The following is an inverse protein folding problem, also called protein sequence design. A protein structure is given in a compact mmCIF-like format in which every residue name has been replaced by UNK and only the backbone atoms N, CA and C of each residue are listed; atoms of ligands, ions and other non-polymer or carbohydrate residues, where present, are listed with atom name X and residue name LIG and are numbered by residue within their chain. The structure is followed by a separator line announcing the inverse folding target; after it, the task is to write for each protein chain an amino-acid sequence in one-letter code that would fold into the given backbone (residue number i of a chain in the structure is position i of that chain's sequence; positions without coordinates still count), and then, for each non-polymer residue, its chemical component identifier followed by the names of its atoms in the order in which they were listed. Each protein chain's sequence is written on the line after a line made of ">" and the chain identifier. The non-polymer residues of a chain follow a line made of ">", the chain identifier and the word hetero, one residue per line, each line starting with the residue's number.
data_IF_913087264246
#
_entry.id   IF_913087264246
#
_cell.length_a   1.000
_cell.length_b   1.000
_cell.length_c   1.000
_cell.angle_alpha   90.00
_cell.angle_beta   90.00
_cell.angle_gamma   90.00
#
_symmetry.space_group_name_H-M   'P 1'
#
loop_
_entity.id
_entity.type
_entity.pdbx_description
1 polymer ?
#
# COMPACT_ATOMS: atom_id res chain seq x y z
N UNK A 1 -9.58 -11.44 24.91
CA UNK A 1 -8.98 -10.96 23.77
C UNK A 1 -10.00 -9.71 23.24
N UNK A 2 -9.94 -8.74 23.02
CA UNK A 2 -10.88 -7.21 22.84
C UNK A 2 -11.24 -7.52 21.12
N UNK A 3 -11.74 -7.24 20.62
CA UNK A 3 -12.76 -7.38 19.19
C UNK A 3 -11.81 -6.72 18.49
N UNK A 4 -11.26 -5.59 18.52
CA UNK A 4 -10.52 -4.58 17.75
C UNK A 4 -9.18 -5.39 17.42
N UNK A 5 -8.60 -6.67 18.22
CA UNK A 5 -7.69 -7.20 18.53
C UNK A 5 -7.47 -8.60 16.82
N UNK A 6 -8.56 -8.49 16.54
CA UNK A 6 -9.10 -10.06 15.56
C UNK A 6 -8.74 -9.30 14.30
N UNK A 7 -7.95 -10.24 13.81
CA UNK A 7 -8.00 -10.21 12.32
C UNK A 7 -9.55 -10.26 11.83
N UNK A 8 -9.34 -9.75 10.35
CA UNK A 8 -10.67 -9.21 9.62
C UNK A 8 -11.08 -10.83 8.99
N UNK A 9 -10.22 -12.29 9.13
CA UNK A 9 -10.71 -14.12 8.68
C UNK A 9 -11.18 -14.07 10.37
N UNK A 10 -10.81 -13.60 11.12
CA UNK A 10 -11.55 -14.17 12.35
C UNK A 10 -12.59 -13.14 12.78
N UNK A 11 -13.13 -12.10 12.34
CA UNK A 11 -14.01 -11.63 12.47
C UNK A 11 -15.69 -12.22 11.69
N UNK A 12 -14.57 -12.25 10.41
CA UNK A 12 -16.01 -12.47 9.60
C UNK A 12 -16.43 -14.52 10.06
N UNK A 13 -15.53 -14.80 10.77
CA UNK A 13 -15.46 -16.40 11.01
C UNK A 13 -16.76 -16.29 12.60
N UNK A 14 -16.55 -15.25 13.63
CA UNK A 14 -17.48 -14.88 14.51
C UNK A 14 -18.68 -14.73 14.08
N UNK A 15 -18.47 -14.06 13.02
CA UNK A 15 -20.52 -12.95 12.99
C UNK A 15 -20.59 -14.51 12.08
N UNK A 16 -20.37 -15.25 11.01
CA UNK A 16 -21.01 -16.26 10.21
C UNK A 16 -21.31 -17.04 11.71
N UNK A 17 -20.42 -17.46 12.55
CA UNK A 17 -20.99 -18.51 13.78
C UNK A 17 -21.96 -17.40 14.69
N UNK A 18 -22.26 -16.53 14.67
CA UNK A 18 -23.06 -15.53 15.66
C UNK A 18 -22.70 -15.37 16.76
N UNK A 19 -21.20 -15.52 16.86
CA UNK A 19 -20.46 -15.39 18.27
C UNK A 19 -20.88 -13.81 18.74
N UNK A 20 -20.76 -12.79 17.11
CA UNK A 20 -20.24 -11.54 17.55
C UNK A 20 -21.13 -10.52 16.50
N UNK A 21 -21.81 -9.90 16.99
CA UNK A 21 -22.80 -9.29 16.03
C UNK A 21 -21.84 -8.15 15.01
N UNK A 22 -22.67 -7.96 13.79
CA UNK A 22 -21.72 -6.52 12.98
C UNK A 22 -21.40 -5.64 13.80
N UNK A 23 -22.61 -5.11 15.05
CA UNK A 23 -22.31 -4.22 15.44
C UNK A 23 -21.33 -3.90 16.57
N UNK A 24 -21.19 -5.14 17.31
CA UNK A 24 -20.15 -5.22 18.33
C UNK A 24 -18.81 -5.19 18.11
N UNK A 25 -18.61 -5.53 16.26
CA UNK A 25 -17.24 -5.11 15.75
C UNK A 25 -16.95 -3.91 15.24
N UNK A 26 -17.87 -3.36 14.83
CA UNK A 26 -17.87 -1.92 14.28
C UNK A 26 -17.55 -0.95 15.72
N UNK A 27 -18.42 -0.77 16.51
CA UNK A 27 -18.39 -0.76 17.46
C UNK A 27 -16.89 -0.16 18.26
N UNK A 28 -16.37 -1.61 18.64
CA UNK A 28 -14.93 -2.12 18.78
C UNK A 28 -14.18 -1.20 18.58
N UNK A 29 -14.07 -1.14 16.81
CA UNK A 29 -13.15 -0.45 16.30
C UNK A 29 -13.48 1.04 16.21
N UNK A 30 -14.35 1.82 16.51
CA UNK A 30 -14.48 3.26 16.77
C UNK A 30 -13.91 3.58 18.10
N UNK A 31 -14.71 2.17 18.76
CA UNK A 31 -14.27 2.87 19.98
C UNK A 31 -12.41 3.23 20.27
N UNK A 32 -11.75 1.87 19.57
CA UNK A 32 -10.15 2.18 19.70
C UNK A 32 -9.50 2.82 18.73
N UNK A 33 -10.41 3.38 17.71
CA UNK A 33 -9.61 4.68 17.42
C UNK A 33 -9.78 6.20 17.85
N UNK A 34 -10.68 6.21 19.15
CA UNK A 34 -11.48 7.43 19.74
C UNK A 34 -9.77 6.93 20.85
N UNK A 35 -9.63 6.03 21.49
CA UNK A 35 -8.64 6.04 22.34
C UNK A 35 -7.15 6.09 21.95
N UNK A 36 -6.63 5.85 20.75
CA UNK A 36 -5.58 5.76 20.11
C UNK A 36 -5.22 6.91 19.25
N UNK A 37 -6.01 7.40 18.19
CA UNK A 37 -5.87 7.94 17.43
C UNK A 37 -5.27 9.48 17.71
N UNK A 38 -5.65 9.94 18.63
CA UNK A 38 -5.32 11.42 19.06
C UNK A 38 -3.81 11.69 19.40
N UNK A 39 -3.16 10.11 19.89
CA UNK A 39 -1.75 9.50 19.85
C UNK A 39 -0.91 9.68 18.27
N UNK A 40 -1.28 9.11 17.31
CA UNK A 40 -1.33 8.68 16.05
C UNK A 40 -1.44 9.23 15.00
N UNK A 41 -2.79 10.19 15.00
CA UNK A 41 -3.38 10.54 14.04
C UNK A 41 -3.36 10.17 12.27
N UNK A 42 -4.01 8.87 12.91
CA UNK A 42 -3.84 7.74 11.45
C UNK A 42 -5.20 8.33 10.47
N UNK A 43 -6.15 8.40 11.24
CA UNK A 43 -7.27 8.60 10.88
C UNK A 43 -7.73 10.15 11.22
N UNK A 44 -8.05 10.73 10.22
CA UNK A 44 -8.50 12.51 10.19
C UNK A 44 -10.21 12.87 9.51
N UNK A 45 -10.70 11.59 9.09
CA UNK A 45 -12.46 11.86 8.98
C UNK A 45 -12.63 10.39 9.86
N UNK A 46 -13.24 10.80 10.33
CA UNK A 46 -14.10 9.29 11.00
C UNK A 46 -15.71 9.44 10.85
N UNK A 47 -16.24 7.93 10.67
CA UNK A 47 -17.19 7.72 9.87
C UNK A 47 -18.19 6.93 11.14
N UNK A 48 -17.42 6.99 12.45
CA UNK A 48 -18.42 6.12 13.62
C UNK A 48 -19.83 5.91 13.25
N UNK A 49 -20.90 7.19 13.14
CA UNK A 49 -22.42 7.36 12.81
C UNK A 49 -23.00 6.39 11.76
N UNK A 50 -22.45 6.71 10.57
CA UNK A 50 -22.90 6.25 9.31
C UNK A 50 -22.60 4.15 9.16
N UNK A 51 -21.23 3.99 10.25
CA UNK A 51 -20.96 2.90 9.82
C UNK A 51 -21.12 2.12 11.13
N UNK A 52 -22.12 2.73 12.43
CA UNK A 52 -22.84 1.86 13.26
C UNK A 52 -24.43 1.74 12.67
N UNK A 53 -24.85 2.63 11.91
CA UNK A 53 -26.41 2.57 10.79
C UNK A 53 -25.94 1.38 9.77
N UNK A 54 -24.86 1.35 9.20
CA UNK A 54 -24.24 0.61 8.04
C UNK A 54 -24.56 -1.28 9.18
N UNK A 55 -23.94 -1.13 9.78
CA UNK A 55 -23.41 -2.43 11.13
C UNK A 55 -24.95 -3.07 11.46
N UNK A 56 -26.06 -1.71 12.02
CA UNK A 56 -27.26 -2.45 12.07
C UNK A 56 -27.76 -3.33 10.71
N UNK A 57 -28.02 -2.59 10.09
CA UNK A 57 -28.20 -3.11 8.39
C UNK A 57 -27.88 -4.36 8.08
N UNK A 58 -26.60 -4.59 8.40
CA UNK A 58 -25.98 -6.27 7.90
C UNK A 58 -26.70 -7.00 8.85
N UNK A 59 -26.37 -6.51 10.65
CA UNK A 59 -27.03 -7.34 11.23
C UNK A 59 -28.54 -7.89 11.34
N UNK A 60 -29.34 -6.67 10.64
CA UNK A 60 -31.39 -7.39 9.98
C UNK A 60 -30.71 -8.06 8.68
N UNK A 61 -29.82 -7.84 8.23
CA UNK A 61 -29.63 -9.01 7.15
C UNK A 61 -29.62 -10.41 7.20
N UNK A 62 -28.64 -10.70 8.18
CA UNK A 62 -27.95 -11.71 8.55
C UNK A 62 -29.36 -12.46 9.53
N UNK A 63 -30.37 -11.23 10.31
CA UNK A 63 -31.52 -12.14 10.77
C UNK A 63 -32.49 -12.30 9.64
N UNK A 64 -32.64 -11.98 8.54
CA UNK A 64 -33.50 -12.52 7.46
C UNK A 64 -32.71 -13.30 6.85
N UNK A 65 -31.68 -14.12 7.24
CA UNK A 65 -30.98 -15.33 6.45
C UNK A 65 -30.37 -14.32 4.97
N UNK A 66 -29.78 -13.73 4.74
CA UNK A 66 -29.03 -12.71 3.49
C UNK A 66 -27.93 -13.02 3.95
N UNK A 67 -27.04 -13.04 2.56
CA UNK A 67 -25.50 -13.17 2.42
C UNK A 67 -25.23 -11.76 2.54
N UNK A 68 -24.03 -11.31 3.24
CA UNK A 68 -23.69 -9.80 3.74
C UNK A 68 -22.40 -9.59 3.28
N UNK A 69 -21.88 -10.53 2.41
CA UNK A 69 -20.50 -10.64 1.05
C UNK A 69 -19.32 -11.25 1.89
N UNK A 70 -18.21 -11.66 1.56
CA UNK A 70 -17.11 -11.91 1.83
C UNK A 70 -15.97 -11.33 2.96
N UNK A 71 -15.98 -9.69 3.09
CA UNK A 71 -16.04 -9.11 4.15
C UNK A 71 -17.47 -8.18 5.21
N UNK A 72 -17.81 -9.36 5.12
CA UNK A 72 -19.27 -9.14 5.98
C UNK A 72 -19.10 -8.82 7.45
N UNK A 73 -19.07 -7.76 8.19
CA UNK A 73 -19.05 -7.04 9.18
C UNK A 73 -17.77 -6.26 9.28
N UNK A 74 -16.40 -6.29 8.76
CA UNK A 74 -15.31 -6.32 8.99
C UNK A 74 -15.36 -4.53 8.67
N UNK A 75 -14.54 -4.09 9.68
CA UNK A 75 -14.38 -2.86 9.64
C UNK A 75 -12.58 -2.19 9.45
N UNK A 76 -12.99 -1.12 8.22
CA UNK A 76 -11.98 -1.19 7.23
C UNK A 76 -11.81 0.29 7.24
N UNK A 77 -10.47 0.98 7.06
CA UNK A 77 -10.44 2.86 6.57
C UNK A 77 -9.57 2.47 5.52
N UNK A 78 -10.39 3.69 4.56
CA UNK A 78 -9.67 4.25 3.54
C UNK A 78 -8.83 5.19 3.28
N UNK A 79 -8.09 5.46 2.56
CA UNK A 79 -7.20 6.70 2.40
C UNK A 79 -8.13 7.96 1.44
N UNK A 80 -7.40 9.50 2.60
CA UNK A 80 -7.84 10.20 1.92
C UNK A 80 -8.10 10.72 0.43
N UNK A 81 -7.29 10.14 -0.81
CA UNK A 81 -7.11 10.53 -1.61
C UNK A 81 -8.29 9.76 -2.82
N UNK A 82 -8.92 8.81 -2.07
CA UNK A 82 -10.05 8.02 -3.37
C UNK A 82 -11.29 8.73 -3.02
N UNK A 83 -12.21 8.85 -3.60
CA UNK A 83 -13.47 9.19 -3.91
C UNK A 83 -14.34 8.47 -2.88
N UNK A 84 -14.94 9.15 -1.69
CA UNK A 84 -16.16 8.24 -1.03
C UNK A 84 -16.68 8.97 -1.02
N UNK A 85 -18.56 8.60 -1.53
CA UNK A 85 -19.76 9.75 -1.73
C UNK A 85 -19.92 10.55 -0.37
N UNK A 86 -19.85 11.95 -0.42
CA UNK A 86 -20.04 12.83 0.09
C UNK A 86 -19.21 13.32 1.70
N UNK A 87 -17.77 12.96 1.22
CA UNK A 87 -16.69 12.76 1.61
C UNK A 87 -15.77 13.55 0.85
N UNK A 88 -14.69 14.88 1.50
CA UNK A 88 -14.04 15.52 0.80
C UNK A 88 -12.80 14.44 0.31
N UNK A 89 -12.09 14.52 -0.90
CA UNK A 89 -11.21 13.71 -1.73
C UNK A 89 -9.88 14.38 -1.87
N UNK A 90 -9.48 14.84 -0.49
CA UNK A 90 -8.66 16.12 0.13
C UNK A 90 -7.16 15.64 -0.40
N UNK A 91 -6.64 14.71 -0.62
CA UNK A 91 -5.54 14.13 -0.94
C UNK A 91 -4.65 14.10 0.28
N UNK A 92 -4.50 15.08 1.13
CA UNK A 92 -3.91 15.97 2.05
C UNK A 92 -3.50 17.71 2.01
N UNK A 93 -4.68 17.88 1.17
CA UNK A 93 -4.43 19.10 0.39
C UNK A 93 -5.43 20.28 1.01
N UNK A 94 -5.39 21.57 1.61
CA UNK A 94 -6.17 23.02 1.84
C UNK A 94 -6.68 23.09 0.71
N UNK A 95 -5.99 23.04 -0.70
CA UNK A 95 -7.05 22.91 -1.86
C UNK A 95 -7.92 22.64 -2.18
N UNK A 96 -7.67 21.16 -1.63
CA UNK A 96 -8.65 20.10 -2.00
C UNK A 96 -10.18 19.94 -0.53
N UNK A 97 -9.63 20.83 0.43
CA UNK A 97 -10.74 20.70 1.50
C UNK A 97 -12.26 20.49 1.41
N UNK A 98 -12.68 21.26 0.16
CA UNK A 98 -14.41 20.75 -0.19
C UNK A 98 -14.68 20.32 -0.82
N UNK A 99 -13.63 19.43 -1.78
CA UNK A 99 -13.48 18.41 -2.81
C UNK A 99 -14.62 17.18 -2.55
N UNK A 100 -16.11 17.46 -2.49
CA UNK A 100 -17.00 16.63 -1.73
C UNK A 100 -17.03 15.63 -2.99
N UNK A 101 -16.89 14.00 -2.68
CA UNK A 101 -17.37 13.31 -3.85
C UNK A 101 -18.64 13.13 -4.11
N UNK A 102 -18.96 13.20 -5.19
CA UNK A 102 -20.37 12.72 -5.79
C UNK A 102 -20.30 11.24 -5.81
N UNK A 103 -19.92 10.59 -5.99
CA UNK A 103 -19.70 9.08 -6.20
C UNK A 103 -18.68 8.01 -6.14
N UNK A 104 -18.63 7.14 -5.38
CA UNK A 104 -17.62 6.33 -5.02
C UNK A 104 -16.82 6.02 -6.10
N UNK A 105 -15.38 5.64 -5.63
CA UNK A 105 -14.53 5.18 -6.35
C UNK A 105 -14.32 3.71 -6.66
N UNK A 106 -14.66 3.40 -7.57
CA UNK A 106 -14.89 1.55 -7.83
C UNK A 106 -14.45 0.98 -6.38
N UNK A 107 -12.85 0.87 -6.00
CA UNK A 107 -12.88 -0.01 -4.86
C UNK A 107 -13.64 0.64 -3.87
N UNK A 108 -13.99 1.51 -3.04
CA UNK A 108 -15.14 1.99 -2.12
C UNK A 108 -16.14 0.88 -2.65
N UNK A 109 -16.83 1.32 -3.77
CA UNK A 109 -17.67 0.18 -3.67
C UNK A 109 -17.39 -1.55 -4.02
N UNK A 110 -16.50 -1.40 -3.83
CA UNK A 110 -15.89 -2.81 -4.10
C UNK A 110 -15.86 -3.59 -2.86
N UNK A 111 -15.55 -3.04 -1.97
CA UNK A 111 -15.16 -2.63 -0.39
C UNK A 111 -16.73 -3.18 0.19
N UNK A 112 -17.45 -2.12 -0.17
CA UNK A 112 -18.72 -1.82 0.70
C UNK A 112 -19.74 -3.40 0.16
N UNK A 113 -19.52 -3.24 -1.48
CA UNK A 113 -20.51 -4.72 -1.75
C UNK A 113 -19.96 -5.58 -1.47
N UNK A 114 -18.81 -5.87 -0.67
CA UNK A 114 -18.13 -7.44 0.02
C UNK A 114 -18.92 -7.10 1.52
N UNK A 115 -19.46 -5.91 2.12
CA UNK A 115 -20.03 -6.09 3.17
C UNK A 115 -18.66 -5.28 4.18
N UNK A 116 -17.97 -5.00 3.48
CA UNK A 116 -17.05 -4.06 4.71
C UNK A 116 -17.53 -3.09 5.50
N UNK A 117 -17.41 -2.74 6.29
CA UNK A 117 -18.01 -1.69 6.86
C UNK A 117 -16.63 -0.03 7.43
N UNK A 118 -16.75 0.86 6.26
CA UNK A 118 -15.85 1.76 6.43
C UNK A 118 -15.86 2.84 7.32
N UNK A 119 -15.00 2.68 8.51
CA UNK A 119 -15.25 3.65 10.01
C UNK A 119 -14.43 4.72 10.37
N UNK A 120 -13.64 5.41 9.18
CA UNK A 120 -13.12 6.23 8.81
C UNK A 120 -12.07 6.62 7.73
N UNK A 121 -11.39 7.82 7.29
CA UNK A 121 -10.45 8.23 6.79
C UNK A 121 -9.01 8.25 6.93
N UNK A 122 -8.19 7.74 5.90
CA UNK A 122 -6.55 7.57 6.90
C UNK A 122 -5.86 8.59 6.36
N UNK A 123 -4.98 9.45 6.60
CA UNK A 123 -4.08 10.34 6.48
C UNK A 123 -3.07 9.94 4.94
N UNK A 124 -2.46 11.09 4.46
CA UNK A 124 -1.65 11.13 3.46
C UNK A 124 -0.85 12.28 3.54
N UNK A 125 0.57 12.01 3.06
CA UNK A 125 1.22 13.36 2.93
C UNK A 125 0.35 14.38 1.84
N UNK A 126 0.92 15.59 1.88
CA UNK A 126 0.28 16.53 0.72
C UNK A 126 0.77 15.96 -0.75
N UNK A 127 -0.30 16.32 -2.04
CA UNK A 127 -0.25 15.21 -3.27
C UNK A 127 0.17 14.03 -3.05
N UNK A 128 0.11 13.05 -1.96
CA UNK A 128 0.18 11.90 -1.73
C UNK A 128 2.00 11.67 -2.22
N UNK A 129 2.46 12.52 -2.43
CA UNK A 129 4.42 12.91 -3.02
C UNK A 129 5.11 11.97 -2.19
N UNK A 130 4.93 11.69 -0.98
CA UNK A 130 6.61 11.80 0.02
C UNK A 130 6.17 10.36 0.48
N UNK A 131 7.28 9.66 1.38
CA UNK A 131 7.08 8.76 2.14
C UNK A 131 6.98 8.59 3.47
N UNK A 132 6.57 9.90 3.93
CA UNK A 132 6.68 10.59 5.04
C UNK A 132 5.49 10.82 5.24
N UNK A 133 4.42 10.88 6.30
CA UNK A 133 3.49 11.34 6.19
C UNK A 133 2.81 12.73 7.40
N UNK A 134 2.97 13.73 6.82
CA UNK A 134 2.57 15.29 7.03
C UNK A 134 2.21 16.02 6.20
N UNK A 135 1.02 16.65 6.60
CA UNK A 135 0.57 18.07 5.37
C UNK A 135 0.08 18.81 6.57
N UNK A 136 -0.33 20.08 6.20
CA UNK A 136 -0.56 21.55 7.21
C UNK A 136 -2.44 20.92 6.64
N UNK A 137 -2.75 20.71 6.00
CA UNK A 137 -4.58 20.27 6.17
C UNK A 137 -4.64 19.29 7.41
N UNK A 138 -4.25 18.32 7.57
CA UNK A 138 -4.48 17.17 8.30
C UNK A 138 -3.87 16.94 9.60
N UNK A 139 -2.76 17.67 9.34
CA UNK A 139 -1.15 17.26 10.14
C UNK A 139 -0.27 15.68 10.02
N UNK A 140 0.39 16.05 11.22
CA UNK A 140 1.18 14.68 11.33
C UNK A 140 0.94 12.89 11.59
N UNK A 141 0.99 12.25 10.69
CA UNK A 141 0.35 10.90 11.68
C UNK A 141 2.09 10.38 11.92
N UNK A 142 1.54 9.87 13.20
CA UNK A 142 3.30 9.04 13.93
C UNK A 142 3.40 7.49 13.66
N UNK A 143 4.34 6.84 13.80
CA UNK A 143 4.46 5.66 13.92
C UNK A 143 4.24 4.84 15.14
N UNK A 144 2.95 4.32 15.32
CA UNK A 144 2.33 3.82 16.38
C UNK A 144 3.53 2.40 17.35
N UNK A 145 4.16 1.88 16.47
CA UNK A 145 5.80 1.05 17.13
C UNK A 145 6.40 2.21 17.98
N UNK A 146 7.09 3.31 16.95
CA UNK A 146 8.11 3.94 17.87
C UNK A 146 8.22 5.59 17.22
N UNK A 147 7.54 6.30 17.74
CA UNK A 147 7.56 8.09 16.87
C UNK A 147 8.88 9.28 16.89
N UNK A 148 9.93 8.04 16.74
CA UNK A 148 10.86 8.99 16.05
C UNK A 148 10.97 8.01 14.54
N UNK A 149 10.22 7.11 13.92
CA UNK A 149 10.27 6.42 12.87
C UNK A 149 9.47 6.70 12.10
N UNK A 150 9.25 7.23 11.24
CA UNK A 150 8.36 8.00 9.79
C UNK A 150 7.04 5.89 10.09
N UNK A 151 5.81 6.46 9.86
CA UNK A 151 4.87 5.55 9.49
C UNK A 151 5.02 4.97 7.93
N UNK A 152 5.83 5.53 7.00
CA UNK A 152 6.07 5.43 6.17
C UNK A 152 4.82 6.29 5.53
N UNK A 153 4.88 6.45 3.79
CA UNK A 153 4.05 7.14 3.33
C UNK A 153 3.69 6.50 1.65
N UNK A 154 3.06 7.12 0.96
CA UNK A 154 1.84 7.94 1.01
C UNK A 154 0.98 7.04 2.10
N UNK A 155 0.89 6.35 2.64
CA UNK A 155 -0.35 5.41 3.21
C UNK A 155 0.32 5.25 4.51
N UNK A 156 0.28 6.15 5.10
CA UNK A 156 1.02 6.22 5.96
C UNK A 156 0.01 6.37 7.40
N UNK A 157 -1.18 6.79 7.21
CA UNK A 157 -2.16 6.69 8.47
C UNK A 157 -2.89 5.51 7.95
N UNK A 158 -2.89 4.91 7.11
CA UNK A 158 -3.62 3.31 6.60
C UNK A 158 -2.60 1.85 7.28
N UNK A 159 -1.57 2.02 7.28
CA UNK A 159 -0.23 1.51 8.05
C UNK A 159 -0.60 1.66 9.45
N UNK A 160 -0.34 2.59 9.93
CA UNK A 160 -0.49 3.04 11.17
C UNK A 160 -1.93 2.84 12.10
N UNK A 161 -3.11 2.56 11.37
CA UNK A 161 -4.40 2.88 11.62
C UNK A 161 -4.26 0.78 12.06
N UNK A 162 -4.05 0.38 10.75
CA UNK A 162 -3.82 -1.15 10.97
C UNK A 162 -3.31 -2.06 11.96
N UNK A 163 -2.01 -1.08 12.32
CA UNK A 163 -1.06 -1.58 13.32
C UNK A 163 -1.55 -1.13 14.60
N UNK A 164 -2.09 -0.10 14.55
CA UNK A 164 -2.86 0.29 16.39
C UNK A 164 -4.13 -0.28 16.46
N UNK A 165 -4.45 -1.30 15.68
CA UNK A 165 -5.78 -1.75 15.59
C UNK A 165 -7.12 -1.08 14.85
N UNK A 166 -6.46 0.07 14.61
CA UNK A 166 -8.01 0.99 13.81
C UNK A 166 -8.68 -0.05 12.65
N UNK A 167 -9.38 -0.59 12.70
CA UNK A 167 -9.73 -1.48 11.67
C UNK A 167 -8.70 -2.40 11.49
N UNK A 168 -9.18 -3.70 10.73
CA UNK A 168 -8.86 -4.80 10.35
C UNK A 168 -7.74 -4.96 8.90
N UNK A 169 -9.12 -4.02 8.23
CA UNK A 169 -8.11 -3.91 7.08
C UNK A 169 -7.93 -2.08 6.80
N UNK A 170 -6.93 -2.00 6.21
CA UNK A 170 -6.44 -0.06 5.46
C UNK A 170 -6.32 -0.49 4.04
N UNK A 171 -7.09 0.39 3.01
CA UNK A 171 -7.05 0.60 1.83
C UNK A 171 -5.64 1.58 2.01
N UNK A 172 -5.24 1.29 0.69
CA UNK A 172 -4.01 2.40 0.40
C UNK A 172 -3.57 2.53 -1.40
N UNK A 173 -3.04 2.96 -1.44
CA UNK A 173 -2.48 3.58 -3.11
C UNK A 173 -0.87 3.76 -3.45
N UNK A 174 -0.34 3.13 -3.92
CA UNK A 174 0.72 2.62 -4.35
C UNK A 174 1.43 2.72 -6.03
N UNK A 175 2.41 4.25 -6.32
CA UNK A 175 2.90 4.74 -7.70
C UNK A 175 4.36 4.71 -7.42
N UNK A 176 4.97 4.50 -6.19
CA UNK A 176 6.43 4.61 -5.86
C UNK A 176 6.12 3.70 -3.98
N UNK A 177 6.14 2.68 -3.89
CA UNK A 177 6.12 2.06 -2.99
C UNK A 177 4.94 2.65 -1.67
N UNK A 178 3.91 3.48 -1.97
CA UNK A 178 3.01 3.89 -1.12
C UNK A 178 2.07 3.26 -0.09
N UNK A 179 1.73 1.66 -0.59
CA UNK A 179 1.55 0.66 0.23
C UNK A 179 2.67 0.44 0.81
N UNK A 180 3.63 -0.44 -0.16
CA UNK A 180 4.54 -1.74 0.47
C UNK A 180 5.61 -0.94 1.72
N UNK A 181 6.14 0.42 1.39
CA UNK A 181 6.99 0.72 2.28
C UNK A 181 5.93 1.57 3.81
N UNK A 182 4.99 1.69 4.12
CA UNK A 182 4.20 2.47 5.34
C UNK A 182 3.87 0.57 5.84
N UNK A 183 3.17 -0.27 4.71
CA UNK A 183 3.31 -1.50 5.67
C UNK A 183 4.55 -2.17 6.03
N UNK A 184 5.88 -2.01 6.09
CA UNK A 184 6.94 -2.28 6.18
C UNK A 184 7.45 -1.37 7.45
N UNK A 185 6.99 0.06 7.19
CA UNK A 185 7.70 0.93 8.56
C UNK A 185 6.78 0.83 9.34
N UNK A 186 5.21 0.44 9.49
CA UNK A 186 4.68 0.12 10.61
C UNK A 186 4.41 -1.57 11.02
N UNK A 187 5.34 -2.09 10.78
CA UNK A 187 5.30 -3.92 11.19
C UNK A 187 4.21 -4.31 10.07
N UNK A 188 3.29 -4.03 9.51
CA UNK A 188 2.43 -5.04 8.92
C UNK A 188 2.44 -5.50 7.23
N UNK A 189 1.22 -6.12 6.68
CA UNK A 189 1.61 -6.57 5.57
C UNK A 189 1.30 -5.32 5.13
N UNK A 190 1.66 -5.41 3.05
CA UNK A 190 0.88 -4.85 1.98
C UNK A 190 1.19 -5.59 1.35
N UNK A 191 -0.13 -5.26 0.13
CA UNK A 191 0.04 -5.86 -1.55
C UNK A 191 -0.44 -4.41 -2.04
N UNK A 192 0.94 -4.44 -2.90
CA UNK A 192 0.32 -3.55 -4.23
C UNK A 192 0.04 -5.16 -5.68
N UNK A 193 -1.06 -4.77 -5.71
CA UNK A 193 -1.37 -5.47 -7.28
C UNK A 193 -0.93 -5.51 -8.36
N UNK A 194 -1.01 -6.12 -9.60
CA UNK A 194 -0.45 -5.33 -10.89
C UNK A 194 -1.86 -4.78 -11.21
N UNK A 195 -1.13 -3.64 -12.35
CA UNK A 195 -2.43 -2.88 -12.64
C UNK A 195 -3.29 -3.33 -13.73
N UNK A 196 -4.50 -2.82 -13.02
CA UNK A 196 -5.94 -3.28 -13.78
C UNK A 196 -6.54 -4.36 -12.85
N UNK A 197 -5.60 -4.83 -12.28
CA UNK A 197 -6.01 -6.04 -11.16
C UNK A 197 -7.42 -5.36 -9.91
N UNK A 198 -7.24 -3.96 -9.76
CA UNK A 198 -8.08 -3.33 -8.60
C UNK A 198 -8.31 -2.48 -9.27
N UNK A 199 -9.62 -2.15 -10.19
CA UNK A 199 -10.17 -1.09 -10.74
C UNK A 199 -10.29 0.51 -9.44
N UNK A 200 -9.68 1.51 -10.26
CA UNK A 200 -9.27 2.64 -9.24
C UNK A 200 -10.13 3.87 -10.15
N UNK A 201 -11.21 4.70 -10.00
CA UNK A 201 -11.19 5.98 -10.65
C UNK A 201 -11.66 6.90 -9.89
N UNK A 202 -11.42 8.20 -10.01
CA UNK A 202 -11.81 9.05 -8.99
C UNK A 202 -12.80 10.12 -9.85
N UNK A 203 -14.07 10.62 -9.46
CA UNK A 203 -14.73 11.38 -10.83
C UNK A 203 -14.92 12.94 -9.98
N UNK A 204 -14.18 12.73 -9.25
CA UNK A 204 -14.22 14.15 -8.87
C UNK A 204 -13.16 15.01 -9.53
N UNK A 205 -12.12 14.67 -9.98
CA UNK A 205 -11.23 15.26 -10.97
C UNK A 205 -10.85 15.03 -12.09
N UNK A 206 -10.25 15.43 -12.93
CA UNK A 206 -9.56 14.90 -14.48
C UNK A 206 -8.98 13.28 -14.29
N UNK A 207 -9.15 12.61 -15.23
CA UNK A 207 -8.02 11.34 -15.46
C UNK A 207 -7.11 11.63 -15.40
N UNK A 208 -5.68 10.67 -14.58
CA UNK A 208 -4.38 11.19 -14.28
C UNK A 208 -3.95 11.30 -15.76
N UNK A 209 -2.24 11.63 -15.44
CA UNK A 209 -1.54 11.68 -17.03
C UNK A 209 -1.33 10.06 -17.41
N UNK A 210 -0.55 9.68 -17.96
CA UNK A 210 -0.17 8.30 -18.24
C UNK A 210 0.69 7.72 -17.59
N UNK A 211 1.70 8.24 -16.89
CA UNK A 211 2.32 8.01 -15.99
C UNK A 211 1.64 7.48 -14.72
N UNK A 212 0.48 7.86 -14.20
CA UNK A 212 0.13 8.09 -13.07
C UNK A 212 -1.21 6.81 -13.46
N UNK A 213 -1.46 6.70 -15.05
CA UNK A 213 -2.74 5.39 -15.08
C UNK A 213 -1.65 4.35 -14.83
N UNK A 214 -0.61 4.42 -15.28
CA UNK A 214 0.42 2.97 -15.92
C UNK A 214 0.73 2.22 -14.37
N UNK A 215 1.04 3.08 -13.31
CA UNK A 215 1.56 2.96 -12.40
C UNK A 215 1.08 3.00 -10.69
N UNK A 216 -0.16 3.72 -10.84
CA UNK A 216 -0.85 3.76 -9.89
C UNK A 216 -1.75 2.97 -9.72
N UNK A 217 -1.76 2.20 -8.49
CA UNK A 217 -2.56 1.24 -7.85
C UNK A 217 -3.20 1.21 -7.01
N UNK A 218 -4.31 0.66 -6.02
CA UNK A 218 -5.02 0.60 -5.29
C UNK A 218 -4.83 -0.87 -4.37
N UNK A 219 -5.20 -0.74 -3.22
CA UNK A 219 -4.50 -2.40 -2.75
C UNK A 219 -4.72 -2.47 -1.06
N UNK A 220 -4.39 -3.47 -0.33
CA UNK A 220 -4.62 -3.73 0.92
C UNK A 220 -3.32 -3.55 1.98
N UNK A 221 -3.68 -3.11 3.40
CA UNK A 221 -2.82 -3.47 3.93
C UNK A 221 -3.43 -4.15 5.60
N UNK A 222 -2.66 -5.31 5.54
CA UNK A 222 -3.67 -5.66 6.99
C UNK A 222 -2.38 -7.03 8.01
N UNK A 223 -2.94 -6.95 9.18
CA UNK A 223 -1.92 -7.86 9.75
C UNK A 223 -1.44 -9.37 9.81
N UNK A 224 -2.60 -9.71 8.47
CA UNK A 224 -2.07 -11.35 8.14
C UNK A 224 -2.31 -11.53 6.73
N UNK A 225 -1.60 -12.31 6.19
CA UNK A 225 -2.12 -12.74 5.01
C UNK A 225 -2.92 -12.83 4.23
N UNK A 226 -3.70 -13.75 5.39
CA UNK A 226 -4.95 -14.42 5.07
C UNK A 226 -6.07 -13.29 4.75
N UNK A 227 -5.77 -12.44 5.65
CA UNK A 227 -6.72 -10.75 5.62
C UNK A 227 -6.34 -10.24 4.42
N UNK A 228 -4.97 -9.94 3.87
CA UNK A 228 -4.33 -9.40 2.46
C UNK A 228 -5.25 -10.06 1.43
N UNK A 229 -5.49 -11.83 0.91
CA UNK A 229 -5.77 -12.46 0.58
C UNK A 229 -7.66 -12.47 0.43
N UNK A 230 -8.30 -11.85 1.39
CA UNK A 230 -10.02 -11.93 1.62
C UNK A 230 -10.25 -10.30 0.56
N UNK A 231 -9.31 -9.44 1.62
CA UNK A 231 -9.61 -8.07 1.30
C UNK A 231 -9.06 -7.63 -0.35
N UNK A 232 -7.91 -8.48 -0.91
CA UNK A 232 -7.70 -8.38 -2.22
C UNK A 232 -8.48 -9.15 -3.29
N UNK A 233 -9.52 -10.23 -3.36
CA UNK A 233 -10.03 -10.79 -3.67
C UNK A 233 -11.85 -9.82 -3.53
N UNK A 234 -11.84 -8.94 -2.57
CA UNK A 234 -12.74 -7.64 -2.49
C UNK A 234 -12.83 -6.87 -3.58
N UNK A 235 -11.44 -6.32 -3.29
CA UNK A 235 -11.01 -5.29 -4.52
C UNK A 235 -11.33 -5.28 -5.68
N UNK A 236 -10.89 -7.07 -5.89
CA UNK A 236 -10.39 -7.10 -7.51
C UNK A 236 -11.94 -7.25 -8.18
N UNK A 237 -13.46 -7.22 -7.54
CA UNK A 237 -14.43 -7.12 -8.46
C UNK A 237 -14.44 -6.38 -9.60
N UNK A 238 -15.04 -6.98 -10.64
CA UNK A 238 -14.77 -6.09 -11.76
C UNK A 238 -15.89 -4.49 -11.45
N UNK A 239 -14.93 -3.77 -12.15
CA UNK A 239 -15.64 -2.35 -12.38
C UNK A 239 -15.28 -1.82 -14.06
N UNK A 240 -16.50 -1.04 -14.60
CA UNK A 240 -16.52 -0.87 -16.32
C UNK A 240 -15.40 0.64 -15.96
N UNK A 241 -16.06 1.34 -15.22
CA UNK A 241 -15.31 2.79 -15.00
C UNK A 241 -13.68 2.77 -15.10
N UNK A 242 -13.14 1.50 -14.56
CA UNK A 242 -11.33 1.48 -14.86
C UNK A 242 -11.02 1.23 -16.36
N UNK A 243 -10.28 2.07 -17.29
CA UNK A 243 -10.00 1.79 -18.80
C UNK A 243 -9.03 0.14 -18.48
N UNK A 244 -8.18 0.33 -17.39
CA UNK A 244 -7.28 -0.65 -17.15
C UNK A 244 -7.28 -1.71 -16.40
N UNK A 245 -9.11 -1.97 -16.01
CA UNK A 245 -8.96 -3.11 -15.86
C UNK A 245 -8.82 -4.50 -16.91
N UNK A 246 -8.24 -5.86 -16.41
CA UNK A 246 -8.49 -7.07 -17.08
C UNK A 246 -9.11 -7.90 -15.83
N UNK A 247 -10.05 -8.39 -16.45
CA UNK A 247 -10.72 -9.63 -15.87
C UNK A 247 -10.02 -11.11 -15.94
N UNK A 248 -9.13 -10.83 -15.25
CA UNK A 248 -8.25 -12.28 -14.96
C UNK A 248 -8.59 -13.16 -13.77
N UNK A 249 -8.63 -13.82 -13.98
CA UNK A 249 -8.38 -15.40 -12.58
C UNK A 249 -7.78 -14.54 -11.62
N UNK A 250 -8.02 -14.69 -10.12
CA UNK A 250 -7.22 -14.39 -9.34
C UNK A 250 -5.89 -15.50 -8.73
N UNK A 251 -6.31 -16.77 -9.40
CA UNK A 251 -5.52 -18.14 -9.21
C UNK A 251 -5.06 -18.63 -10.79
N UNK A 252 -3.63 -18.05 -10.79
CA UNK A 252 -3.34 -18.58 -12.34
C UNK A 252 -2.56 -19.79 -12.36
N UNK A 253 -2.22 -20.41 -13.23
CA UNK A 253 -1.57 -21.78 -13.78
C UNK A 253 -0.34 -22.14 -12.80
N UNK A 254 -0.47 -23.44 -12.63
CA UNK A 254 0.56 -24.18 -11.74
C UNK A 254 2.24 -23.28 -12.22
N UNK A 255 3.20 -22.69 -11.41
CA UNK A 255 4.42 -22.69 -11.77
C UNK A 255 5.68 -23.53 -10.73
N UNK A 256 6.78 -23.80 -11.52
CA UNK A 256 7.80 -24.20 -10.75
C UNK A 256 7.76 -23.32 -9.51
N UNK A 257 8.58 -23.85 -8.00
CA UNK A 257 9.02 -23.32 -6.62
C UNK A 257 10.19 -22.91 -6.93
N UNK A 258 10.46 -21.66 -7.68
CA UNK A 258 11.52 -21.19 -7.45
C UNK A 258 11.72 -19.81 -7.50
N UNK A 259 12.58 -19.62 -6.55
CA UNK A 259 12.67 -18.08 -6.11
C UNK A 259 14.21 -17.43 -6.62
N UNK A 260 14.16 -16.23 -7.23
CA UNK A 260 15.15 -15.59 -6.77
C UNK A 260 15.57 -14.62 -5.66
N UNK A 261 16.73 -15.14 -5.03
CA UNK A 261 17.06 -13.98 -3.98
C UNK A 261 17.97 -12.63 -4.47
N UNK A 262 17.49 -11.79 -4.52
CA UNK A 262 18.61 -10.77 -4.89
C UNK A 262 18.60 -9.86 -3.34
N UNK A 263 19.67 -9.95 -2.91
CA UNK A 263 20.26 -9.11 -1.72
C UNK A 263 20.66 -7.85 -2.16
N UNK A 264 20.77 -7.57 -3.26
CA UNK A 264 20.79 -5.90 -3.30
C UNK A 264 20.89 -5.48 -5.30
N UNK A 265 19.84 -5.62 -5.07
CA UNK A 265 18.83 -5.43 -6.94
C UNK A 265 19.69 -4.42 -7.61
N UNK A 266 19.87 -4.57 -8.89
CA UNK A 266 20.92 -3.85 -8.97
C UNK A 266 21.64 -3.03 -9.10
N UNK A 267 22.61 -3.22 -7.66
CA UNK A 267 23.59 -2.71 -7.19
C UNK A 267 23.12 -1.84 -5.97
N UNK A 268 21.87 -1.80 -5.59
CA UNK A 268 21.40 -1.20 -4.57
C UNK A 268 21.80 -1.26 -2.98
N UNK A 269 22.62 0.07 -2.53
CA UNK A 269 22.62 -0.23 -1.05
C UNK A 269 21.82 -0.98 -0.29
N UNK A 270 22.00 -1.84 0.75
CA UNK A 270 21.51 -2.78 1.15
C UNK A 270 21.86 -2.82 2.85
N UNK A 271 21.63 -2.70 3.82
CA UNK A 271 22.11 -2.80 5.29
C UNK A 271 21.85 -4.31 5.38
N UNK A 272 22.79 -4.57 5.89
CA UNK A 272 22.88 -6.27 7.10
C UNK A 272 22.09 -6.93 7.41
N UNK A 273 20.89 -5.44 8.26
CA UNK A 273 20.03 -6.38 9.13
C UNK A 273 18.88 -7.22 7.77
N UNK A 274 18.76 -6.32 6.37
CA UNK A 274 17.36 -6.24 5.61
C UNK A 274 18.08 -7.43 5.40
N UNK A 275 19.73 -7.78 4.38
CA UNK A 275 20.29 -8.83 4.15
C UNK A 275 20.26 -9.95 4.58
N UNK A 276 20.07 -9.93 6.15
CA UNK A 276 19.81 -11.26 6.90
C UNK A 276 18.06 -11.42 7.17
N UNK A 277 17.49 -10.72 6.83
CA UNK A 277 15.78 -10.78 6.65
C UNK A 277 15.71 -11.49 5.42
N UNK A 278 16.23 -11.35 4.63
CA UNK A 278 15.89 -11.68 2.87
C UNK A 278 16.29 -13.52 3.05
N UNK A 279 18.15 -13.68 3.60
CA UNK A 279 18.29 -14.51 3.95
C UNK A 279 17.44 -15.78 4.90
N UNK A 280 17.38 -15.34 5.64
CA UNK A 280 16.65 -16.40 7.03
C UNK A 280 14.81 -16.60 6.25
N UNK A 281 14.59 -15.56 5.54
CA UNK A 281 13.09 -15.47 4.54
C UNK A 281 13.31 -17.14 3.32
N UNK A 282 14.28 -16.70 2.71
CA UNK A 282 14.83 -18.01 1.65
C UNK A 282 15.03 -19.02 1.86
N UNK A 283 15.71 -19.41 3.24
CA UNK A 283 15.74 -20.61 4.08
C UNK A 283 14.76 -21.21 4.64
N UNK A 284 13.55 -20.13 4.98
CA UNK A 284 12.63 -20.79 4.84
C UNK A 284 11.35 -21.43 4.16
N UNK A 285 11.45 -20.49 3.09
CA UNK A 285 11.27 -21.56 1.63
C UNK A 285 11.88 -22.54 1.26
N UNK A 286 13.01 -22.50 1.38
CA UNK A 286 13.72 -23.98 1.06
C UNK A 286 13.26 -25.25 2.03
N UNK A 287 12.96 -24.56 3.24
CA UNK A 287 12.66 -26.10 3.91
C UNK A 287 11.41 -26.12 3.56
N UNK A 288 10.25 -25.27 2.83
CA UNK A 288 9.20 -25.61 2.30
C UNK A 288 8.92 -26.18 1.02
N UNK A 289 10.45 -26.65 0.85
CA UNK A 289 10.51 -27.08 -0.64
C UNK A 289 10.72 -26.39 -1.57
N UNK A 290 10.86 -24.96 -1.62
CA UNK A 290 11.24 -24.18 -2.79
C UNK A 290 13.10 -24.06 -3.50
N UNK A 291 13.58 -24.22 -4.16
CA UNK A 291 14.91 -23.41 -4.92
C UNK A 291 15.06 -22.34 -4.83
N UNK A 292 16.02 -22.25 -4.03
CA UNK A 292 16.51 -20.79 -3.75
C UNK A 292 17.34 -20.59 -4.89
N UNK A 293 17.69 -19.28 -5.60
CA UNK A 293 18.54 -18.89 -6.39
C UNK A 293 19.36 -17.83 -6.32
N UNK A 294 20.56 -17.31 -5.89
CA UNK A 294 21.12 -16.48 -5.55
C UNK A 294 21.58 -15.41 -6.71
N UNK A 295 20.27 -14.94 -7.09
CA UNK A 295 20.90 -13.99 -8.74
C UNK A 295 19.93 -12.24 -8.54
N UNK A 296 20.88 -11.52 -9.83
CA UNK A 296 20.77 -10.20 -9.60
C UNK A 296 19.73 -9.71 -10.91
N UNK A 297 18.71 -8.91 -10.48
CA UNK A 297 18.05 -8.39 -10.79
C UNK A 297 17.89 -8.01 -12.73
N UNK A 298 17.22 -7.92 -13.84
CA UNK A 298 17.29 -7.38 -14.63
C UNK A 298 17.37 -6.07 -14.58
N UNK A 299 17.38 -4.77 -15.56
CA UNK A 299 17.86 -3.13 -15.01
C UNK A 299 16.58 -2.87 -13.89
N UNK A 300 17.27 -2.21 -12.71
CA UNK A 300 16.05 -1.34 -11.79
C UNK A 300 16.41 -0.08 -11.85
N UNK A 301 17.47 -0.23 -11.90
CA UNK A 301 17.90 1.72 -11.63
C UNK A 301 17.29 2.55 -12.83
N UNK A 302 16.96 1.69 -14.21
CA UNK A 302 17.12 2.19 -15.67
C UNK A 302 15.39 2.11 -15.35
N UNK A 303 14.68 1.59 -14.41
CA UNK A 303 12.91 1.64 -14.43
C UNK A 303 12.94 2.63 -13.42
N UNK A 304 14.15 3.12 -12.46
CA UNK A 304 13.58 4.17 -11.56
C UNK A 304 13.56 5.84 -12.14
N UNK A 305 14.88 5.79 -13.03
CA UNK A 305 14.82 7.45 -13.13
C UNK A 305 13.68 7.29 -14.45
N UNK A 306 13.32 6.19 -15.06
CA UNK A 306 12.68 6.63 -16.40
C UNK A 306 11.03 6.89 -15.22
N UNK A 307 10.77 6.30 -14.24
CA UNK A 307 9.69 6.56 -13.01
C UNK A 307 9.85 8.03 -12.80
N UNK A 308 10.95 8.31 -12.00
CA UNK A 308 11.05 9.83 -12.08
C UNK A 308 10.86 10.99 -12.88
N UNK A 309 11.49 10.62 -13.93
CA UNK A 309 11.64 11.15 -15.43
C UNK A 309 9.81 11.51 -15.77
N UNK A 310 9.29 10.66 -15.89
CA UNK A 310 7.73 10.59 -16.20
C UNK A 310 7.07 11.40 -15.09
N UNK A 311 7.52 11.06 -13.24
CA UNK A 311 7.09 11.62 -12.96
C UNK A 311 6.75 13.25 -12.85
N UNK A 312 7.96 13.69 -12.99
CA UNK A 312 8.59 14.67 -12.38
C UNK A 312 8.06 15.78 -13.94
N UNK A 313 8.04 15.10 -15.09
CA UNK A 313 7.28 15.58 -16.29
C UNK A 313 5.57 15.77 -16.15
N UNK A 314 4.82 14.88 -15.56
CA UNK A 314 3.38 14.93 -15.25
C UNK A 314 2.92 16.03 -14.19
N UNK A 315 3.90 16.07 -12.84
CA UNK A 315 4.01 17.00 -11.77
C UNK A 315 4.52 18.73 -12.67
N UNK A 316 5.30 18.84 -13.44
CA UNK A 316 5.74 20.31 -13.78
C UNK A 316 4.39 20.51 -14.62
N UNK A 317 3.73 19.54 -15.55
CA UNK A 317 2.83 20.18 -16.47
C UNK A 317 1.35 20.36 -15.65
N UNK A 318 1.43 19.90 -15.05
CA UNK A 318 -0.23 19.54 -14.30
C UNK A 318 -0.60 19.79 -12.40
N UNK A 319 1.02 19.68 -12.09
CA UNK A 319 0.50 19.88 -10.53
C UNK A 319 1.35 20.86 -10.14
N UNK A 320 2.29 21.37 -10.83
CA UNK A 320 3.18 23.00 -10.42
C UNK A 320 2.86 24.20 -9.79
N UNK A 321 1.63 24.51 -10.68
CA UNK A 321 0.82 25.80 -9.74
C UNK A 321 0.18 25.86 -8.62
N UNK A 322 -0.81 23.65 -8.24
CA UNK A 322 -0.91 23.34 -7.28
C UNK A 322 -0.12 23.37 -6.59
N UNK A 323 1.09 22.79 -6.42
CA UNK A 323 2.66 22.81 -5.19
C UNK A 323 2.34 24.47 -4.88
N UNK A 324 2.56 25.32 -5.54
CA UNK A 324 2.97 26.75 -5.39
C UNK A 324 1.59 27.10 -4.78
N UNK A 325 0.03 26.68 -4.96
CA UNK A 325 -0.84 27.84 -4.54
C UNK A 325 -1.11 26.80 -3.00
N UNK A 326 -1.18 25.34 -2.58
CA UNK A 326 -1.02 24.79 -1.62
C UNK A 326 -0.24 25.52 -0.42
N UNK A 327 0.89 25.62 -0.84
CA UNK A 327 2.09 26.13 0.12
C UNK A 327 2.50 25.05 1.11
N UNK A 328 2.29 23.98 1.16
CA UNK A 328 3.01 23.21 1.78
C UNK A 328 4.21 23.27 2.01
N UNK A 329 5.32 22.99 3.01
CA UNK A 329 6.25 23.84 2.77
C UNK A 329 7.16 22.40 2.64
N UNK A 330 6.77 21.30 3.41
CA UNK A 330 7.60 20.04 3.33
C UNK A 330 7.46 19.48 1.92
N UNK A 331 6.14 19.51 1.20
CA UNK A 331 5.60 19.36 -0.07
C UNK A 331 6.35 20.13 -1.26
N UNK A 332 6.56 21.15 -1.11
CA UNK A 332 7.75 22.28 -1.63
C UNK A 332 8.88 21.78 -1.90
N UNK A 333 9.41 21.26 -0.60
CA UNK A 333 10.95 21.10 -0.54
C UNK A 333 11.01 19.50 -1.11
N UNK A 334 10.30 18.67 -1.26
CA UNK A 334 10.55 17.33 -1.46
C UNK A 334 10.20 17.51 -3.06
N UNK A 335 9.31 18.29 -3.63
CA UNK A 335 9.17 18.87 -5.27
C UNK A 335 10.81 19.03 -5.45
N UNK A 336 10.74 20.13 -4.87
CA UNK A 336 11.80 20.95 -5.67
C UNK A 336 13.68 19.76 -5.86
N UNK A 337 13.69 19.04 -4.57
CA UNK A 337 14.62 17.67 -4.46
C UNK A 337 14.27 16.91 -5.62
N UNK A 338 13.06 16.65 -5.99
CA UNK A 338 13.14 15.50 -7.08
C UNK A 338 13.28 16.34 -8.07
N UNK A 339 12.70 17.52 -8.82
CA UNK A 339 13.06 18.63 -9.83
C UNK A 339 14.36 18.03 -10.03
N UNK A 340 15.56 18.37 -8.95
CA UNK A 340 16.53 18.99 -9.03
C UNK A 340 17.43 17.10 -9.15
N UNK A 341 17.00 16.38 -8.88
CA UNK A 341 17.28 14.93 -9.39
C UNK A 341 17.35 14.27 -11.33
N UNK A 342 15.94 15.12 -11.32
CA UNK A 342 15.40 14.97 -12.75
C UNK A 342 16.12 15.80 -14.11
N UNK A 343 16.53 15.50 -14.64
CA UNK A 343 17.01 16.63 -16.25
C UNK A 343 15.63 17.31 -16.58
N UNK A 344 15.66 18.65 -17.42
CA UNK A 344 14.74 18.80 -18.11
C UNK A 344 14.31 18.12 -19.25
N UNK A 345 12.69 17.69 -18.67
CA UNK A 345 12.21 16.55 -19.40
C UNK A 345 10.84 16.90 -20.31
N UNK A 346 11.84 17.00 -21.41
CA UNK A 346 10.92 17.24 -23.19
C UNK A 346 10.22 16.13 -23.74
N UNK A 347 9.22 16.49 -25.12
CA UNK A 347 8.47 15.37 -25.72
C UNK A 347 9.59 13.85 -25.75
N UNK A 348 10.36 14.47 -26.40
CA UNK A 348 11.64 13.47 -27.06
C UNK A 348 12.05 12.65 -25.72
N UNK A 349 11.94 13.38 -24.67
CA UNK A 349 12.39 12.26 -23.29
C UNK A 349 11.25 11.76 -22.84
N UNK A 350 10.07 11.86 -22.98
CA UNK A 350 8.76 11.65 -22.44
C UNK A 350 8.66 10.10 -23.51
N UNK A 351 8.82 10.39 -25.01
CA UNK A 351 8.70 9.07 -26.10
C UNK A 351 9.71 8.39 -25.99
N UNK A 352 11.36 8.11 -25.70
CA UNK A 352 11.85 7.57 -25.13
C UNK A 352 11.93 6.78 -24.06
N UNK A 353 11.43 7.22 -22.92
CA UNK A 353 11.20 7.07 -21.55
C UNK A 353 9.90 5.36 -21.68
N UNK A 354 8.82 6.21 -22.43
CA UNK A 354 7.79 5.09 -22.64
C UNK A 354 8.26 3.91 -23.80
N UNK A 355 9.12 4.44 -24.80
CA UNK A 355 9.33 3.14 -25.69
C UNK A 355 10.46 2.04 -25.05
N UNK A 356 11.06 2.97 -23.84
CA UNK A 356 11.97 1.72 -23.32
C UNK A 356 11.06 1.50 -22.23
N UNK A 357 10.54 1.03 -22.21
CA UNK A 357 9.15 1.09 -20.83
C UNK A 357 9.04 -0.66 -21.38
N UNK A 358 8.76 -0.87 -22.83
CA UNK A 358 8.34 -2.21 -23.16
C UNK A 358 9.65 -2.92 -23.10
N UNK A 359 11.07 -2.63 -23.57
CA UNK A 359 12.37 -3.55 -23.26
C UNK A 359 12.31 -4.32 -21.96
N UNK A 360 12.43 -3.05 -20.86
CA UNK A 360 12.40 -3.31 -19.53
C UNK A 360 11.34 -4.40 -19.38
N UNK A 361 10.05 -4.27 -19.43
CA UNK A 361 9.00 -5.02 -19.18
C UNK A 361 9.69 -6.77 -19.56
N UNK A 362 9.85 -6.43 -20.81
CA UNK A 362 10.43 -7.62 -21.21
C UNK A 362 11.08 -8.34 -20.91
N UNK A 363 12.54 -7.93 -20.42
CA UNK A 363 13.31 -8.56 -19.82
C UNK A 363 12.81 -8.56 -18.18
N UNK A 364 11.91 -8.19 -17.64
CA UNK A 364 11.73 -8.66 -16.01
C UNK A 364 10.92 -9.78 -16.55
N UNK A 365 9.64 -10.10 -17.07
CA UNK A 365 8.58 -10.76 -17.76
C UNK A 365 9.76 -12.18 -17.89
N UNK A 366 10.65 -11.99 -18.66
CA UNK A 366 11.68 -13.20 -18.96
C UNK A 366 12.38 -13.98 -17.68
N UNK A 367 12.62 -12.59 -17.21
CA UNK A 367 13.34 -13.49 -15.49
C UNK A 367 12.45 -14.07 -15.12
N UNK A 368 10.87 -13.04 -14.70
CA UNK A 368 9.98 -14.18 -13.61
C UNK A 368 9.11 -15.03 -14.68
N UNK A 369 9.77 -15.43 -15.60
CA UNK A 369 9.44 -16.65 -16.19
C UNK A 369 10.66 -17.72 -15.74
N UNK A 370 11.83 -17.73 -15.57
CA UNK A 370 12.57 -18.55 -14.74
C UNK A 370 12.32 -19.21 -13.31
N UNK A 371 12.13 -17.68 -12.62
CA UNK A 371 12.06 -17.00 -11.64
C UNK A 371 10.41 -16.67 -11.05
N UNK A 372 9.62 -17.82 -11.22
CA UNK A 372 8.30 -17.17 -10.72
C UNK A 372 7.68 -16.40 -9.63
N UNK A 373 8.78 -16.67 -8.57
CA UNK A 373 8.60 -15.71 -7.44
C UNK A 373 10.57 -14.89 -7.14
N UNK A 374 10.26 -13.46 -6.93
CA UNK A 374 11.71 -12.71 -6.16
C UNK A 374 11.64 -12.07 -4.91
N UNK A 375 12.71 -12.98 -4.24
CA UNK A 375 12.78 -11.93 -2.93
C UNK A 375 13.48 -11.07 -3.11
N UNK A 376 13.25 -9.78 -2.60
CA UNK A 376 13.88 -8.45 -2.66
C UNK A 376 14.00 -7.73 -1.58
N UNK A 377 14.87 -6.64 -1.05
CA UNK A 377 14.12 -5.61 -0.09
C UNK A 377 13.05 -4.74 -0.47
N UNK A 378 12.54 -5.17 0.48
CA UNK A 378 11.29 -3.33 0.50
C UNK A 378 12.51 -2.08 0.44
N UNK A 379 13.15 -1.88 1.43
CA UNK A 379 14.21 -0.49 1.54
C UNK A 379 15.45 -1.16 1.90
N UNK A 380 16.57 -0.33 1.00
CA UNK A 380 17.81 -1.07 1.48
C UNK A 380 17.98 -0.78 3.04
N UNK A 381 17.44 0.20 3.46
CA UNK A 381 17.46 0.48 4.97
C UNK A 381 16.29 0.06 5.90
N UNK A 382 16.64 0.10 6.74
CA UNK A 382 15.31 -0.02 7.94
C UNK A 382 14.39 1.02 8.12
N UNK A 383 13.79 0.83 8.98
CA UNK A 383 12.22 2.17 8.30
C UNK A 383 13.35 3.31 8.82
N UNK A 384 13.13 4.61 8.03
CA UNK A 384 14.07 5.97 8.16
C UNK A 384 13.37 6.61 9.38
N UNK A 385 14.47 7.39 10.04
CA UNK A 385 14.04 8.33 10.94
C UNK A 385 13.01 9.67 10.70
N UNK A 386 12.03 9.31 11.53
CA UNK A 386 11.18 10.80 11.08
C UNK A 386 11.76 12.12 10.38
N UNK A 387 10.47 12.62 9.50
CA UNK A 387 10.88 13.54 8.64
C UNK A 387 12.11 14.00 7.88
N UNK A 388 12.97 12.10 8.01
CA UNK A 388 14.66 12.28 6.96
C UNK A 388 14.50 13.28 5.81
N UNK A 389 13.66 12.93 5.16
CA UNK A 389 13.19 13.51 3.42
C UNK A 389 13.33 14.93 3.42
N UNK A 390 13.04 16.27 4.70
CA UNK A 390 13.36 17.17 5.18
C UNK A 390 13.87 17.85 5.47
N UNK A 391 15.27 16.51 5.66
CA UNK A 391 16.21 16.75 6.69
C UNK A 391 17.63 17.61 5.20
N UNK A 392 19.02 16.84 5.32
CA UNK A 392 19.82 17.23 4.50
C UNK A 392 19.64 16.92 2.93
N UNK A 393 20.00 17.64 2.20
CA UNK A 393 20.30 16.95 0.24
C UNK A 393 20.65 15.25 0.27
N UNK A 394 21.45 15.14 1.45
CA UNK A 394 22.02 13.91 1.29
C UNK A 394 21.56 12.60 1.68
N UNK A 395 20.40 13.33 2.76
CA UNK A 395 19.44 12.57 3.68
C UNK A 395 18.61 12.17 2.40
N UNK A 396 18.30 13.08 1.78
CA UNK A 396 16.97 12.63 0.78
C UNK A 396 17.79 11.44 -0.35
N UNK A 397 18.73 12.12 -0.95
CA UNK A 397 19.30 10.96 -1.33
C UNK A 397 19.75 9.79 -1.38
N UNK A 398 20.17 9.33 -0.17
CA UNK A 398 19.69 8.56 0.84
C UNK A 398 18.72 7.29 0.90
N UNK A 399 17.66 8.40 0.62
CA UNK A 399 16.17 7.84 0.55
C UNK A 399 15.74 7.26 -1.01
N UNK A 400 15.93 7.71 -1.69
CA UNK A 400 16.01 7.62 -3.38
C UNK A 400 16.87 6.60 -3.30
N UNK A 401 17.94 6.05 -3.08
CA UNK A 401 18.60 4.92 -3.26
C UNK A 401 17.82 3.70 -2.55
N UNK A 402 18.22 4.14 -1.13
CA UNK A 402 17.09 2.92 -0.69
C UNK A 402 15.48 2.58 -0.76
N UNK A 403 14.99 3.24 -1.54
CA UNK A 403 13.59 3.16 -2.09
C UNK A 403 13.94 2.88 -4.01
N UNK A 404 14.95 2.54 -4.79
CA UNK A 404 14.85 2.18 -5.54
C UNK A 404 14.06 0.61 -6.20
N UNK A 405 13.54 -0.67 -5.09
CA UNK A 405 12.76 -1.24 -5.28
C UNK A 405 11.24 -0.74 -5.56
N UNK A 406 10.75 0.29 -4.54
CA UNK A 406 10.00 0.89 -4.36
C UNK A 406 9.25 2.01 -5.51
N UNK A 407 9.95 2.29 -6.47
CA UNK A 407 10.29 3.23 -7.21
C UNK A 407 10.50 2.16 -8.90
N UNK A 408 11.23 1.71 -8.62
CA UNK A 408 11.44 0.84 -10.23
C UNK A 408 10.45 0.04 -10.87
N UNK A 409 10.09 -1.18 -9.43
CA UNK A 409 8.97 -1.82 -10.03
C UNK A 409 7.58 -1.47 -10.35
N UNK A 410 6.94 -0.40 -9.80
CA UNK A 410 5.97 0.35 -10.81
C UNK A 410 5.99 0.48 -11.97
N UNK A 411 7.27 1.14 -12.18
CA UNK A 411 7.32 1.57 -13.96
C UNK A 411 7.24 0.78 -14.86
N UNK A 412 7.51 -0.83 -14.60
CA UNK A 412 7.24 -1.95 -15.41
C UNK A 412 6.11 -2.64 -14.68
N UNK A 413 4.88 -2.00 -13.96
CA UNK A 413 3.91 -2.53 -13.34
C UNK A 413 3.77 -3.90 -12.51
N UNK A 414 4.98 -4.44 -12.56
CA UNK A 414 4.85 -5.41 -11.30
C UNK A 414 3.97 -5.25 -10.04
N UNK A 415 3.82 -6.52 -9.25
CA UNK A 415 2.81 -6.40 -8.23
C UNK A 415 3.99 -6.94 -7.09
N UNK A 416 3.50 -6.07 -5.98
CA UNK A 416 4.78 -6.39 -5.07
C UNK A 416 4.13 -6.87 -3.43
N UNK A 417 4.53 -7.70 -2.42
CA UNK A 417 4.14 -8.05 -1.62
C UNK A 417 4.85 -7.39 -0.08
N UNK A 418 4.64 -6.77 0.60
CA UNK A 418 5.94 -6.41 1.47
C UNK A 418 5.29 -7.52 2.70
N UNK A 419 6.16 -8.34 2.95
CA UNK A 419 5.94 -9.30 4.57
C UNK A 419 7.04 -8.49 5.43
N UNK A 420 6.18 -8.31 6.62
CA UNK A 420 7.23 -8.29 7.39
C UNK A 420 7.80 -9.42 8.54
N UNK A 421 9.13 -9.76 9.07
CA UNK A 421 9.41 -10.81 8.88
C UNK A 421 9.97 -10.68 10.69
N UNK A 422 10.08 -9.44 11.06
CA UNK A 422 10.63 -9.23 12.74
C UNK A 422 10.70 -8.17 12.83
N UNK A 423 11.39 -7.95 13.85
CA UNK A 423 11.91 -6.40 14.61
C UNK A 423 13.60 -6.17 14.75
N UNK A 424 14.24 -5.29 14.52
CA UNK A 424 15.79 -5.44 14.49
C UNK A 424 15.94 -3.94 15.65
N UNK A 425 15.76 -4.12 16.82
CA UNK A 425 15.80 -3.71 18.35
C UNK A 425 14.36 -2.81 17.69
N UNK A 426 13.88 -1.55 17.81
CA UNK A 426 12.93 -0.92 18.29
C UNK A 426 11.64 -0.63 16.54
N UNK A 427 12.88 -1.16 15.19
CA UNK A 427 12.30 -0.89 14.17
C UNK A 427 11.62 -2.53 13.38
N UNK A 428 11.13 -2.52 12.43
CA UNK A 428 10.38 -3.55 11.94
C UNK A 428 11.31 -3.53 11.16
N UNK A 429 11.57 -5.16 10.70
CA UNK A 429 11.86 -5.51 9.44
C UNK A 429 11.35 -6.35 8.84
N UNK A 430 11.63 -6.07 7.02
CA UNK A 430 10.58 -7.38 6.63
C UNK A 430 11.02 -7.47 5.10
N UNK A 431 10.57 -7.94 4.42
CA UNK A 431 11.01 -8.40 2.85
C UNK A 431 9.83 -8.45 1.63
N UNK A 432 10.45 -7.96 0.80
CA UNK A 432 9.18 -7.99 -0.66
C UNK A 432 9.44 -9.22 -1.57
N UNK A 433 8.07 -9.66 -1.55
CA UNK A 433 7.87 -11.05 -2.72
C UNK A 433 7.26 -10.06 -3.92
N UNK A 434 7.86 -10.58 -5.58
CA UNK A 434 7.77 -10.06 -6.63
C UNK A 434 7.18 -11.21 -7.45
N UNK A 435 6.25 -10.85 -8.29
CA UNK A 435 6.39 -12.10 -9.25
C UNK A 435 5.40 -11.09 -10.80
N UNK A 436 5.61 -12.31 -11.69
CA UNK A 436 4.58 -11.90 -12.80
C UNK A 436 3.40 -10.95 -13.08
N UNK A 437 2.75 -10.88 -13.77
CA UNK A 437 1.81 -10.01 -13.67
C UNK A 437 0.81 -11.10 -13.44
N UNK A 438 -0.33 -9.90 -12.50
CA UNK A 438 -1.29 -11.23 -12.41
C UNK A 438 -1.48 -12.71 -11.73
N UNK A 439 0.01 -12.89 -10.87
CA UNK A 439 0.45 -13.33 -10.19
C UNK A 439 0.29 -13.02 -8.50
N UNK A 440 -0.54 -12.42 -8.13
CA UNK A 440 -0.54 -12.20 -6.63
C UNK A 440 -1.07 -13.48 -5.80
N UNK A 441 -1.19 -14.40 -6.52
CA UNK A 441 -1.88 -16.01 -5.97
C UNK A 441 0.15 -16.51 -5.78
N UNK A 442 0.93 -16.36 -6.20
CA UNK A 442 2.25 -16.98 -5.87
C UNK A 442 2.69 -16.18 -4.56
N UNK A 443 2.66 -14.75 -4.80
CA UNK A 443 3.47 -13.98 -3.77
C UNK A 443 2.47 -14.46 -2.83
N UNK A 444 0.90 -14.20 -2.75
CA UNK A 444 0.27 -14.67 -1.26
C UNK A 444 0.69 -16.05 -1.08
N UNK A 445 0.83 -17.17 -1.74
CA UNK A 445 1.52 -17.84 -1.30
C UNK A 445 2.62 -18.32 -0.17
N UNK A 446 3.43 -17.55 -0.55
CA UNK A 446 4.98 -17.64 -0.25
C UNK A 446 4.57 -16.57 0.83
N UNK A 447 3.81 -15.62 0.82
CA UNK A 447 3.47 -14.85 2.06
C UNK A 447 2.93 -15.29 3.13
N UNK A 448 1.96 -16.68 3.08
CA UNK A 448 1.40 -17.34 3.99
C UNK A 448 2.81 -18.46 4.43
N UNK A 449 3.55 -18.90 3.79
CA UNK A 449 4.86 -19.61 4.22
C UNK A 449 5.59 -19.18 5.25
N UNK A 450 6.23 -17.53 4.62
CA UNK A 450 6.66 -16.83 5.49
C UNK A 450 5.99 -16.07 6.92
N UNK A 451 4.91 -15.45 6.73
CA UNK A 451 3.72 -14.93 7.96
C UNK A 451 3.14 -16.01 8.77
N UNK A 452 4.06 -17.62 8.46
CA UNK A 452 3.34 -18.42 9.58
C UNK A 452 4.27 -18.52 11.09
N UNK A 453 5.55 -17.65 10.68
CA UNK A 453 7.17 -17.85 11.56
C UNK A 453 6.68 -16.52 12.77
N UNK A 454 6.42 -15.44 12.35
CA UNK A 454 5.62 -13.86 12.82
C UNK A 454 4.37 -14.30 13.55
N UNK A 455 3.40 -14.92 13.22
CA UNK A 455 2.25 -15.72 13.32
C UNK A 455 1.28 -14.06 12.73
N UNK A 456 0.26 -13.79 13.33
CA UNK A 456 -0.48 -12.39 13.08
C UNK A 456 0.04 -11.17 13.95
N UNK A 457 0.33 -10.03 12.70
CA UNK A 457 1.19 -9.04 13.58
C UNK A 457 -0.04 -8.28 15.08
N UNK A 458 0.30 -8.63 16.35
CA UNK A 458 -0.50 -8.06 17.23
C UNK A 458 -0.33 -6.49 17.24
N UNK A 459 -1.74 -5.54 17.39
CA UNK A 459 -2.27 -4.21 17.48
C UNK A 459 -1.31 -3.87 18.52
N UNK A 460 -1.03 -2.52 18.18
CA UNK A 460 0.20 -1.80 19.42
C UNK A 460 -0.77 -1.49 20.18
N UNK A 461 -0.13 -1.76 21.33
CA UNK A 461 -0.40 -1.03 22.75
C UNK A 461 -0.07 0.56 22.47
N UNK A 462 -0.90 1.55 22.50
CA UNK A 462 -0.19 2.93 22.14
C UNK A 462 -0.98 3.68 23.75
#
# INVERSE_FOLDING_TARGET
>A
MKLWQLTATEIIKKIKNKEISVRESVDSAIKRSEEVNPNINAVVASMGSAALERADSLDQKIKNGEDIGILGGVPVTVKVNVDQIGYATTNGLKIQKDLIAKQNNPVISNLEKSGAIIIGRTNTPAFSLRWFTRNTLHGHTLNPINKNITPGGSSGGAAAAVAAGIGAIGHGTDIAGSIRYPAYACGVHGLRPSLGRVPAHNFSGPDRFIGGQLMAVSGPIARSIEDLKVSFNAMSRPDSYDPWYMPVPLKGEPRSKKVALCLSPDGMKVSEEVKSALISSAKLLEEAGWEIHDVDTPPLRKAMESQLMLWMAEMQHGAAEAVIKENDPDANMVYQRLKNLCPTVDLNVIMKVLQSRASLVREWRLFLKDYPVMLCPVSGELPFDDLKDVGSQQNFEDIIEAQLTQIGLPFISLPGLTVTTGMVGDRPVGIQVVSDFYREDLMLDVGSILGKTIGVVDPKQI
#
